data_IF_340519456343
#
_entry.id   IF_340519456343
#
_cell.length_a   1.000
_cell.length_b   1.000
_cell.length_c   1.000
_cell.angle_alpha   90.00
_cell.angle_beta   90.00
_cell.angle_gamma   90.00
#
_symmetry.space_group_name_H-M   'P 1'
#
loop_
_entity.id
_entity.type
_entity.pdbx_description
1 polymer ?
#
# COMPACT_ATOMS: atom_id res chain seq x y z
N UNK A 1 12.42 3.56 -13.33
CA UNK A 1 12.56 2.48 -13.64
C UNK A 1 14.60 2.59 -13.48
N UNK A 2 15.70 1.86 -13.13
CA UNK A 2 16.39 2.00 -13.09
C UNK A 2 17.13 0.81 -14.37
N UNK A 3 18.39 1.18 -14.45
CA UNK A 3 18.89 0.16 -16.26
C UNK A 3 18.78 -1.41 -15.39
N UNK A 4 18.07 -1.92 -16.53
CA UNK A 4 18.39 -3.46 -16.56
C UNK A 4 17.24 -4.00 -15.86
N UNK A 5 16.31 -3.14 -14.88
CA UNK A 5 14.68 -3.90 -14.15
C UNK A 5 15.94 -3.82 -12.65
N UNK A 6 16.82 -3.25 -12.37
CA UNK A 6 17.13 -2.51 -10.64
C UNK A 6 16.28 -1.89 -10.39
N UNK A 7 16.40 -1.56 -8.92
CA UNK A 7 15.62 -0.97 -8.27
C UNK A 7 16.36 0.33 -8.51
N UNK A 8 15.34 1.51 -9.00
CA UNK A 8 16.33 2.93 -9.00
C UNK A 8 16.87 3.25 -7.60
N UNK A 9 17.80 3.68 -7.30
CA UNK A 9 18.27 4.27 -6.30
C UNK A 9 19.04 5.67 -6.03
N UNK A 10 19.05 6.63 -4.86
CA UNK A 10 18.70 7.86 -4.49
C UNK A 10 19.56 7.62 -3.53
N UNK A 11 20.72 8.39 -3.36
CA UNK A 11 21.98 8.65 -2.31
C UNK A 11 22.30 6.79 -1.24
N UNK A 12 22.19 5.87 -2.52
CA UNK A 12 22.68 4.15 -2.24
C UNK A 12 21.22 3.97 -1.17
N UNK A 13 20.37 4.29 -1.36
CA UNK A 13 18.98 3.52 -1.01
C UNK A 13 18.14 3.33 -2.07
N UNK A 14 17.31 2.48 -2.10
CA UNK A 14 16.13 1.89 -3.21
C UNK A 14 15.19 2.92 -3.00
N UNK A 15 14.56 3.08 -4.43
CA UNK A 15 13.34 4.18 -4.52
C UNK A 15 12.08 2.82 -4.87
N UNK A 16 11.18 3.06 -4.54
CA UNK A 16 9.80 2.83 -4.65
C UNK A 16 8.94 3.95 -5.23
N UNK A 17 8.34 3.58 -6.48
CA UNK A 17 7.15 4.56 -7.15
C UNK A 17 5.80 4.08 -6.16
N UNK A 18 5.12 4.92 -6.17
CA UNK A 18 4.01 4.93 -5.53
C UNK A 18 3.06 6.09 -5.80
N UNK A 19 1.84 5.73 -6.72
CA UNK A 19 1.19 6.45 -7.51
C UNK A 19 -0.25 6.56 -6.32
N UNK A 20 -0.46 6.57 -5.43
CA UNK A 20 -1.06 6.66 -4.46
C UNK A 20 -0.77 7.87 -3.47
N UNK A 21 0.70 8.48 -3.46
CA UNK A 21 1.49 9.12 -3.04
C UNK A 21 1.17 10.71 -3.68
N UNK A 22 0.65 11.99 -2.73
CA UNK A 22 0.26 13.08 -3.56
C UNK A 22 1.15 13.60 -4.23
N UNK A 23 1.02 14.46 -5.17
CA UNK A 23 2.08 14.76 -6.17
C UNK A 23 2.89 15.75 -5.68
N UNK A 24 3.91 16.61 -5.88
CA UNK A 24 4.14 18.13 -4.94
C UNK A 24 3.88 19.19 -6.08
N UNK A 25 3.70 19.62 -3.98
CA UNK A 25 2.61 21.07 -4.37
C UNK A 25 2.91 21.69 -2.68
N UNK A 26 1.91 22.35 -2.53
CA UNK A 26 2.33 23.33 -1.37
C UNK A 26 1.50 22.27 -0.25
N UNK A 27 2.09 22.29 0.92
CA UNK A 27 1.22 21.29 2.19
C UNK A 27 1.39 19.66 1.74
N UNK A 28 1.80 19.15 0.22
CA UNK A 28 1.37 18.08 0.18
C UNK A 28 3.06 17.51 0.72
N UNK A 29 2.88 15.93 1.67
CA UNK A 29 3.47 15.22 1.81
C UNK A 29 4.05 13.85 0.76
N UNK A 30 4.60 14.71 -0.05
CA UNK A 30 5.25 14.01 -1.64
C UNK A 30 6.10 12.77 -1.77
N UNK A 31 6.90 13.03 -0.59
CA UNK A 31 8.16 12.46 -0.94
C UNK A 31 8.08 11.56 1.10
N UNK A 32 8.22 10.34 1.03
CA UNK A 32 8.43 9.38 2.52
C UNK A 32 9.66 8.91 2.13
N UNK A 33 10.38 8.84 3.62
CA UNK A 33 12.02 8.15 3.48
C UNK A 33 11.60 7.99 4.79
N UNK A 34 12.45 6.29 4.44
CA UNK A 34 12.99 5.45 6.30
C UNK A 34 12.67 3.95 5.77
N UNK A 35 12.54 3.43 7.41
CA UNK A 35 12.52 1.53 7.37
C UNK A 35 10.75 1.41 7.42
N UNK A 36 10.04 1.10 6.30
CA UNK A 36 9.08 0.84 6.50
C UNK A 36 8.56 -0.56 7.40
N UNK A 37 9.38 -1.39 6.87
CA UNK A 37 9.34 -2.04 8.08
C UNK A 37 8.92 -2.18 9.10
N UNK A 38 9.56 -1.38 10.03
CA UNK A 38 9.50 -0.58 11.26
C UNK A 38 8.31 -0.10 11.46
N UNK A 39 8.14 0.98 10.62
CA UNK A 39 7.39 1.83 10.49
C UNK A 39 5.59 1.57 10.57
N UNK A 40 5.40 0.47 9.55
CA UNK A 40 4.34 0.28 9.18
C UNK A 40 3.71 -1.34 9.67
N UNK A 41 3.10 -1.60 10.24
CA UNK A 41 1.94 -2.97 9.96
C UNK A 41 1.20 -3.34 9.19
N UNK A 42 0.96 -4.22 8.62
CA UNK A 42 -0.38 -4.87 7.96
C UNK A 42 -0.38 -5.89 8.62
N UNK A 43 -1.76 -5.89 8.73
CA UNK A 43 -2.12 -7.05 9.59
C UNK A 43 -3.25 -7.52 8.75
N UNK A 44 -3.27 -8.91 8.44
CA UNK A 44 -4.22 -9.51 7.39
C UNK A 44 -4.84 -10.57 8.31
N UNK A 45 -5.99 -10.94 8.69
CA UNK A 45 -6.71 -11.85 9.28
C UNK A 45 -7.13 -13.33 9.08
N UNK A 46 -7.72 -12.60 7.68
CA UNK A 46 -7.88 -14.36 7.31
C UNK A 46 -7.87 -13.84 5.16
N UNK A 47 -6.89 -14.47 4.29
CA UNK A 47 -6.83 -14.28 2.92
C UNK A 47 -8.36 -14.00 2.29
N UNK A 48 -8.37 -13.41 1.06
CA UNK A 48 -9.72 -13.54 -0.02
C UNK A 48 -10.64 -14.86 0.24
N UNK A 49 -11.59 -14.64 0.52
CA UNK A 49 -13.05 -15.70 0.62
C UNK A 49 -13.76 -15.23 -0.78
N UNK A 50 -14.29 -16.06 -1.21
CA UNK A 50 -15.05 -15.92 -2.42
C UNK A 50 -16.67 -16.53 -2.14
N UNK A 51 -17.91 -16.06 -2.02
CA UNK A 51 -19.16 -16.72 -1.86
C UNK A 51 -19.72 -17.04 -3.40
N UNK A 52 -20.04 -17.56 -3.42
CA UNK A 52 -20.90 -17.99 -4.62
C UNK A 52 -22.57 -17.70 -4.21
N UNK A 53 -23.12 -17.38 -4.91
CA UNK A 53 -24.88 -16.71 -4.65
C UNK A 53 -26.03 -16.94 -5.58
N UNK A 54 -26.07 -17.83 -5.77
CA UNK A 54 -26.94 -18.40 -7.35
C UNK A 54 -28.41 -18.04 -6.79
N UNK A 55 -28.17 -17.82 -5.47
CA UNK A 55 -30.25 -17.73 -4.49
C UNK A 55 -30.17 -16.12 -4.56
N UNK A 56 -30.05 -15.27 -4.38
CA UNK A 56 -30.38 -14.11 -4.35
C UNK A 56 -30.63 -12.96 -5.29
N UNK A 57 -30.03 -13.21 -6.63
CA UNK A 57 -30.31 -12.60 -8.07
C UNK A 57 -30.60 -13.82 -8.47
N UNK A 58 -31.85 -14.41 -9.03
CA UNK A 58 -32.33 -15.32 -10.20
C UNK A 58 -32.40 -14.25 -11.56
N UNK A 59 -32.08 -14.56 -12.53
CA UNK A 59 -31.19 -15.73 -13.23
C UNK A 59 -29.25 -15.90 -13.03
N UNK A 60 -28.71 -14.78 -12.16
CA UNK A 60 -27.24 -14.54 -11.89
C UNK A 60 -26.95 -14.82 -10.93
N UNK A 61 -25.72 -15.80 -11.02
CA UNK A 61 -24.39 -16.15 -10.01
C UNK A 61 -23.49 -14.97 -9.23
N UNK A 62 -23.74 -14.14 -8.22
CA UNK A 62 -23.52 -13.06 -7.37
C UNK A 62 -22.24 -13.84 -6.98
N UNK A 63 -20.94 -12.86 -7.33
CA UNK A 63 -19.83 -13.56 -6.44
C UNK A 63 -19.57 -12.41 -5.66
N UNK A 64 -19.19 -12.66 -4.32
CA UNK A 64 -19.16 -11.83 -2.92
C UNK A 64 -17.71 -12.23 -2.63
N UNK A 65 -16.90 -11.20 -2.43
CA UNK A 65 -15.75 -11.46 -2.53
C UNK A 65 -15.52 -10.43 -1.25
N UNK A 66 -14.69 -11.50 -0.12
CA UNK A 66 -14.69 -10.52 1.17
C UNK A 66 -12.77 -10.63 1.60
N UNK A 67 -12.25 -9.68 1.60
CA UNK A 67 -11.26 -9.85 2.72
C UNK A 67 -10.73 -8.66 3.99
N UNK A 68 -10.65 -8.83 4.50
CA UNK A 68 -10.22 -8.31 6.00
C UNK A 68 -8.59 -8.22 6.10
N UNK A 69 -8.14 -7.03 5.99
CA UNK A 69 -6.86 -6.67 6.10
C UNK A 69 -6.76 -5.24 6.93
N UNK A 70 -5.90 -4.65 7.47
CA UNK A 70 -5.94 -3.46 8.25
C UNK A 70 -4.30 -3.06 8.41
N UNK A 71 -4.05 -2.27 9.13
CA UNK A 71 -2.69 -1.59 9.35
C UNK A 71 -2.37 -0.55 10.09
N UNK A 72 -1.48 -0.22 10.69
CA UNK A 72 -1.13 1.38 11.18
C UNK A 72 0.13 1.36 11.73
N UNK A 73 0.33 2.41 12.27
CA UNK A 73 2.03 3.16 12.70
C UNK A 73 2.44 2.33 14.14
N UNK A 74 3.56 1.44 13.60
CA UNK A 74 4.44 0.63 14.94
C UNK A 74 5.54 1.93 15.96
N UNK A 75 5.89 2.59 15.01
CA UNK A 75 7.19 3.15 14.97
C UNK A 75 7.26 4.61 14.67
N UNK A 76 6.88 5.78 14.97
CA UNK A 76 6.82 6.98 14.24
C UNK A 76 7.98 7.63 13.60
N UNK A 77 9.20 7.25 14.36
CA UNK A 77 10.76 7.67 14.20
C UNK A 77 10.92 6.55 13.48
N UNK A 78 10.70 5.78 12.54
CA UNK A 78 11.59 4.72 11.40
C UNK A 78 11.03 5.62 10.38
N UNK A 79 9.86 6.77 10.00
CA UNK A 79 9.93 7.08 8.54
C UNK A 79 9.90 8.65 8.85
N UNK A 80 10.28 9.63 8.02
CA UNK A 80 10.29 10.88 8.13
C UNK A 80 9.52 11.19 6.54
N UNK A 81 8.53 12.39 6.49
CA UNK A 81 7.99 12.89 5.58
C UNK A 81 8.52 13.97 5.09
N UNK A 82 8.22 14.55 3.81
CA UNK A 82 8.79 15.80 2.97
C UNK A 82 7.73 16.81 2.86
N UNK A 83 7.38 17.84 3.24
CA UNK A 83 6.44 18.37 3.13
C UNK A 83 7.15 19.64 1.84
N UNK A 84 6.28 19.86 1.04
CA UNK A 84 6.53 21.12 0.34
C UNK A 84 5.91 22.79 0.55
#
# INVERSE_FOLDING_TARGET
PGSGGEAATVMGYPVTEMEDMPDIGEGNAAIAFGDFKRFYLIADRQGARVLRDPFSAKPYVLFYTTKRVGGGVQNFDAVKVMVF
#
